data_IF_765829537134
#
_entry.id   IF_765829537134
#
_cell.length_a   1.000
_cell.length_b   1.000
_cell.length_c   1.000
_cell.angle_alpha   90.00
_cell.angle_beta   90.00
_cell.angle_gamma   90.00
#
_symmetry.space_group_name_H-M   'P 1'
#
loop_
_entity.id
_entity.type
_entity.pdbx_description
1 polymer ?
#
# COMPACT_ATOMS: atom_id res chain seq x y z
N UNK A 1 30.60 -6.06 -29.04
CA UNK A 1 30.23 -7.06 -27.79
C UNK A 1 29.84 -6.77 -26.27
N UNK A 2 30.90 -5.58 -26.29
CA UNK A 2 30.58 -4.34 -25.29
C UNK A 2 29.40 -4.04 -25.01
N UNK A 3 29.02 -3.50 -26.49
CA UNK A 3 27.60 -2.68 -26.15
C UNK A 3 26.20 -3.74 -25.85
N UNK A 4 26.73 -5.09 -26.52
CA UNK A 4 25.14 -5.76 -25.79
C UNK A 4 25.17 -5.89 -24.50
N UNK A 5 26.56 -6.16 -23.82
CA UNK A 5 26.66 -6.70 -22.51
C UNK A 5 25.90 -5.66 -21.82
N UNK A 6 26.48 -4.08 -22.10
CA UNK A 6 25.86 -3.50 -21.45
C UNK A 6 24.52 -3.07 -21.28
N UNK A 7 24.16 -3.03 -22.38
CA UNK A 7 22.29 -2.69 -22.60
C UNK A 7 21.56 -4.23 -21.71
N UNK A 8 22.07 -5.95 -21.46
CA UNK A 8 21.49 -6.37 -21.00
C UNK A 8 21.76 -6.32 -19.77
N UNK A 9 22.50 -5.57 -19.13
CA UNK A 9 23.12 -5.37 -18.09
C UNK A 9 21.32 -4.32 -17.59
N UNK A 10 21.73 -3.06 -18.12
CA UNK A 10 20.90 -2.07 -18.15
C UNK A 10 19.13 -2.59 -17.99
N UNK A 11 18.94 -3.60 -18.59
CA UNK A 11 17.73 -4.26 -18.93
C UNK A 11 17.39 -4.80 -17.42
N UNK A 12 18.28 -5.92 -16.73
CA UNK A 12 18.14 -6.67 -15.65
C UNK A 12 18.39 -5.78 -14.80
N UNK A 13 18.39 -4.68 -14.51
CA UNK A 13 18.30 -3.62 -13.54
C UNK A 13 16.88 -3.04 -13.20
N UNK A 14 17.05 -2.35 -14.47
CA UNK A 14 15.09 -2.23 -14.51
C UNK A 14 14.11 -2.88 -14.12
N UNK A 15 14.26 -4.34 -14.52
CA UNK A 15 13.48 -5.33 -14.18
C UNK A 15 13.84 -5.65 -12.58
N UNK A 16 14.77 -5.55 -12.21
CA UNK A 16 14.72 -6.19 -10.71
C UNK A 16 14.13 -4.97 -9.57
N UNK A 17 14.74 -3.96 -10.18
CA UNK A 17 13.92 -2.39 -9.77
C UNK A 17 12.05 -3.10 -9.77
N UNK A 18 11.36 -3.14 -10.85
CA UNK A 18 10.11 -3.17 -11.56
C UNK A 18 9.37 -4.00 -10.12
N UNK A 19 10.09 -5.42 -10.21
CA UNK A 19 9.48 -6.57 -9.47
C UNK A 19 9.84 -6.50 -7.80
N UNK A 20 10.75 -5.80 -7.49
CA UNK A 20 11.01 -5.18 -6.16
C UNK A 20 9.90 -4.42 -5.81
N UNK A 21 9.44 -3.30 -6.43
CA UNK A 21 8.14 -2.41 -6.32
C UNK A 21 7.06 -3.12 -6.25
N UNK A 22 6.93 -3.84 -7.16
CA UNK A 22 5.54 -4.63 -7.09
C UNK A 22 5.19 -6.11 -5.96
N UNK A 23 6.60 -6.16 -5.08
CA UNK A 23 6.80 -7.08 -4.41
C UNK A 23 6.07 -6.33 -2.88
N UNK A 24 6.89 -5.25 -2.63
CA UNK A 24 6.47 -3.97 -1.56
C UNK A 24 5.20 -4.02 -1.83
N UNK A 25 4.25 -3.64 -2.92
CA UNK A 25 2.88 -3.24 -3.18
C UNK A 25 2.09 -4.68 -2.55
N UNK A 26 2.98 -5.30 -3.01
CA UNK A 26 1.39 -6.86 -2.79
C UNK A 26 1.84 -7.10 -0.95
N UNK A 27 2.90 -6.85 -0.25
CA UNK A 27 3.12 -7.17 0.59
C UNK A 27 1.95 -6.09 1.41
N UNK A 28 2.17 -4.69 1.11
CA UNK A 28 2.01 -3.70 1.47
C UNK A 28 0.10 -3.50 1.70
N UNK A 29 -0.32 -3.97 0.62
CA UNK A 29 -1.20 -4.64 0.34
C UNK A 29 -2.42 -5.36 1.42
N UNK A 30 -1.48 -6.86 1.46
CA UNK A 30 -2.02 -8.10 2.12
C UNK A 30 -1.86 -7.54 3.53
N UNK A 31 -0.96 -6.55 4.10
CA UNK A 31 -0.74 -6.57 5.81
C UNK A 31 -2.22 -5.10 5.73
N UNK A 32 -2.31 -4.30 5.47
CA UNK A 32 -3.10 -3.94 5.16
C UNK A 32 -4.58 -4.34 5.38
N UNK A 33 -4.93 -4.91 4.33
CA UNK A 33 -6.31 -5.80 4.42
C UNK A 33 -6.48 -6.32 5.40
N UNK A 34 -5.85 -7.62 5.69
CA UNK A 34 -5.69 -8.29 7.04
C UNK A 34 -5.78 -7.41 8.20
N UNK A 35 -5.36 -6.36 8.12
CA UNK A 35 -5.48 -5.54 9.43
C UNK A 35 -6.67 -4.86 9.22
N UNK A 36 -7.41 -4.46 8.36
CA UNK A 36 -8.81 -4.11 8.13
C UNK A 36 -9.55 -5.07 8.58
N UNK A 37 -9.39 -6.53 8.39
CA UNK A 37 -10.48 -7.33 8.16
C UNK A 37 -10.18 -7.70 9.53
N UNK A 38 -9.92 -7.32 10.45
CA UNK A 38 -9.25 -7.62 12.07
C UNK A 38 -9.78 -6.43 12.57
N UNK A 39 -9.73 -5.15 11.88
CA UNK A 39 -10.54 -4.13 12.61
C UNK A 39 -9.67 -3.34 13.22
N UNK A 40 -8.34 -3.82 12.94
CA UNK A 40 -6.97 -3.18 13.34
C UNK A 40 -7.13 -1.27 12.73
N UNK A 41 -7.64 -0.89 12.62
CA UNK A 41 -7.71 0.49 11.47
C UNK A 41 -6.13 1.39 11.21
N UNK A 42 -5.55 1.27 12.77
CA UNK A 42 -4.55 2.29 13.29
C UNK A 42 -3.31 1.42 12.71
N UNK A 43 -3.31 -0.06 12.38
CA UNK A 43 -2.01 -0.72 12.28
C UNK A 43 -2.28 -0.48 10.44
N UNK A 44 -3.41 -0.65 9.57
CA UNK A 44 -3.67 -0.77 8.53
C UNK A 44 -3.46 0.44 7.58
N UNK A 45 -3.20 1.25 7.92
CA UNK A 45 -3.34 2.87 7.86
C UNK A 45 -2.34 3.59 6.83
N UNK A 46 -0.66 2.92 7.92
CA UNK A 46 0.61 2.95 7.05
C UNK A 46 0.36 2.04 5.87
N UNK A 47 0.68 0.87 5.87
CA UNK A 47 0.45 0.10 4.21
C UNK A 47 -0.04 0.47 3.61
N UNK A 48 -1.72 0.80 4.23
CA UNK A 48 -2.31 1.30 3.46
C UNK A 48 -2.33 2.34 2.18
N UNK A 49 -1.66 3.36 3.22
CA UNK A 49 -1.03 4.63 2.88
C UNK A 49 -0.20 4.10 1.49
N UNK A 50 0.99 3.57 1.52
CA UNK A 50 1.89 3.40 0.96
C UNK A 50 1.17 2.07 -0.71
N UNK A 51 0.49 1.46 -0.44
CA UNK A 51 -0.62 1.05 -1.67
C UNK A 51 -1.18 2.23 -2.12
N UNK A 52 -1.68 2.75 -1.73
CA UNK A 52 -2.20 4.26 -2.60
C UNK A 52 -1.57 5.06 -3.17
N UNK A 53 -0.09 5.51 -2.75
CA UNK A 53 0.54 6.19 -3.05
C UNK A 53 1.75 5.59 -4.57
N UNK A 54 1.74 4.40 -4.17
CA UNK A 54 2.80 3.44 -5.16
C UNK A 54 2.22 2.95 -6.41
N UNK A 55 0.88 2.10 -5.76
CA UNK A 55 0.13 1.22 -6.38
C UNK A 55 -1.16 1.09 -6.17
N UNK A 56 -1.78 2.29 -6.59
CA UNK A 56 -3.49 2.39 -6.68
C UNK A 56 -4.18 2.06 -7.20
N UNK A 57 -3.98 0.90 -8.24
CA UNK A 57 -4.85 0.08 -8.96
C UNK A 57 -4.45 -1.28 -9.02
N UNK A 58 -4.14 -1.72 -7.85
CA UNK A 58 -3.01 -2.80 -7.43
C UNK A 58 -4.20 -3.89 -7.35
N UNK A 59 -5.52 -2.98 -6.64
CA UNK A 59 -6.81 -3.85 -5.74
C UNK A 59 -7.86 -3.33 -5.72
N UNK A 60 -8.92 -3.73 -5.95
CA UNK A 60 -9.84 -2.79 -5.70
C UNK A 60 -10.35 -2.43 -4.42
N UNK A 61 -9.87 -3.66 -3.44
CA UNK A 61 -10.00 -2.96 -2.28
C UNK A 61 -9.23 -2.13 -1.28
N UNK A 62 -8.32 -1.45 -2.37
CA UNK A 62 -7.35 -0.74 -1.61
C UNK A 62 -8.76 0.56 -1.05
N UNK A 63 -9.67 0.54 -2.08
CA UNK A 63 -10.25 1.99 -1.85
C UNK A 63 -11.49 1.70 -0.97
N UNK A 64 -11.72 0.28 -0.53
CA UNK A 64 -12.96 0.21 0.13
C UNK A 64 -12.33 -0.29 1.65
N UNK A 65 -11.04 -0.64 1.64
CA UNK A 65 -10.13 -0.09 3.14
C UNK A 65 -10.61 1.21 3.39
N UNK A 66 -9.90 1.85 1.84
CA UNK A 66 -10.11 2.95 2.86
C UNK A 66 -10.78 4.02 3.58
N UNK A 67 -11.51 3.69 3.08
CA UNK A 67 -13.28 4.03 3.67
C UNK A 67 -13.30 3.59 5.12
N UNK A 68 -13.13 2.60 5.43
CA UNK A 68 -13.10 1.96 6.74
C UNK A 68 -11.94 2.64 7.57
N UNK A 69 -10.77 2.75 6.97
CA UNK A 69 -10.17 3.60 7.72
C UNK A 69 -10.03 4.68 8.01
N UNK A 70 -10.58 5.17 7.20
CA UNK A 70 -10.47 6.87 7.48
C UNK A 70 -11.67 7.11 8.23
N UNK A 71 -13.11 6.48 7.74
CA UNK A 71 -14.21 6.02 8.50
C UNK A 71 -13.92 6.44 10.28
N UNK A 72 -12.97 4.93 10.81
CA UNK A 72 -12.67 4.78 11.59
C UNK A 72 -12.31 5.66 12.57
N UNK A 73 -11.19 6.91 11.60
CA UNK A 73 -10.50 7.63 12.66
C UNK A 73 -11.35 9.09 12.34
N UNK A 74 -12.46 9.66 11.82
CA UNK A 74 -13.28 10.25 11.59
C UNK A 74 -14.35 9.76 12.86
N UNK A 75 -14.68 8.86 12.99
CA UNK A 75 -15.71 8.26 14.46
C UNK A 75 -14.53 8.45 15.79
N UNK A 76 -12.99 8.13 15.91
CA UNK A 76 -12.52 8.75 16.99
C UNK A 76 -12.76 9.93 17.42
N UNK A 77 -12.55 10.96 16.18
CA UNK A 77 -12.14 12.68 16.26
C UNK A 77 -13.95 13.14 16.84
N UNK A 78 -14.89 12.25 16.61
CA UNK A 78 -16.05 12.85 16.35
C UNK A 78 -16.50 12.30 18.66
N UNK A 79 -16.09 11.11 18.42
CA UNK A 79 -15.93 10.76 20.15
C UNK A 79 -15.44 11.63 20.90
N UNK A 80 -14.13 12.09 20.44
CA UNK A 80 -13.37 12.58 21.28
C UNK A 80 -14.11 13.90 21.85
N UNK A 81 -14.45 14.88 20.52
CA UNK A 81 -15.66 16.29 20.50
C UNK A 81 -16.26 15.89 21.23
N UNK A 82 -17.48 14.77 21.40
CA UNK A 82 -18.77 14.74 22.14
C UNK A 82 -18.68 14.63 23.49
N UNK A 83 -17.29 13.90 24.09
CA UNK A 83 -16.54 14.00 25.48
C UNK A 83 -16.33 15.13 26.02
N UNK A 84 -16.34 16.34 25.25
CA UNK A 84 -16.13 17.64 25.86
C UNK A 84 -17.47 18.66 25.78
#
# INVERSE_FOLDING_TARGET
MKIKTLVAVLLLSGGVTSVLAQEDCNKNSSISHEAVRANNFKDAYLPWKEVLKDCPTLRYYTYTDGIKILTSFLNDIKDRNSAD
#
